data_IF_515964107036
#
_entry.id   IF_515964107036
#
_cell.length_a   1.000
_cell.length_b   1.000
_cell.length_c   1.000
_cell.angle_alpha   90.00
_cell.angle_beta   90.00
_cell.angle_gamma   90.00
#
_symmetry.space_group_name_H-M   'P 1'
#
loop_
_entity.id
_entity.type
_entity.pdbx_description
1 polymer ?
#
# COMPACT_ATOMS: atom_id res chain seq x y z
N UNK A 1 -14.10 -1.23 17.93
CA UNK A 1 -13.94 -0.16 16.65
C UNK A 1 -14.14 -1.22 15.54
N UNK A 2 -15.39 -0.34 14.68
CA UNK A 2 -15.75 -0.98 13.64
C UNK A 2 -14.98 -0.01 12.36
N UNK A 3 -14.29 -0.70 11.74
CA UNK A 3 -13.11 0.47 10.45
C UNK A 3 -14.12 -0.25 9.50
N UNK A 4 -14.18 0.39 8.45
CA UNK A 4 -14.34 0.51 7.04
C UNK A 4 -12.59 0.18 6.54
N UNK A 5 -12.10 -0.65 5.01
CA UNK A 5 -11.12 -0.68 4.22
C UNK A 5 -11.49 -0.65 2.80
N UNK A 6 -11.60 0.47 2.08
CA UNK A 6 -12.12 0.76 1.21
C UNK A 6 -10.72 0.42 0.29
N UNK A 7 -10.96 -0.51 -0.92
CA UNK A 7 -10.07 -1.39 -1.48
C UNK A 7 -9.42 -2.14 -1.19
N UNK A 8 -10.45 -2.49 -0.11
CA UNK A 8 -10.13 -3.78 0.78
C UNK A 8 -9.36 -5.26 0.24
N UNK A 9 -9.85 -5.98 -1.29
CA UNK A 9 -9.29 -6.66 -1.80
C UNK A 9 -8.34 -6.32 -2.69
N UNK A 10 -7.64 -5.37 -2.55
CA UNK A 10 -6.25 -5.05 -3.25
C UNK A 10 -5.63 -5.26 -2.10
N UNK A 11 -4.41 -5.17 -3.01
CA UNK A 11 -2.76 -5.66 -2.15
C UNK A 11 -2.89 -5.19 -1.28
N UNK A 12 -2.59 -3.38 -1.03
CA UNK A 12 -2.76 -2.96 0.52
C UNK A 12 -3.77 -3.04 1.23
N UNK A 13 -5.37 -3.26 0.70
CA UNK A 13 -6.02 -3.29 1.64
C UNK A 13 -6.61 -4.34 3.02
N UNK A 14 -6.01 -5.84 1.64
CA UNK A 14 -6.20 -6.90 2.20
C UNK A 14 -5.29 -7.61 3.51
N UNK A 15 -4.23 -6.61 2.86
CA UNK A 15 -2.91 -7.15 4.35
C UNK A 15 -3.65 -6.02 5.30
N UNK A 16 -3.99 -4.73 5.27
CA UNK A 16 -4.08 -3.78 6.21
C UNK A 16 -5.50 -4.85 7.01
N UNK A 17 -6.49 -5.69 6.02
CA UNK A 17 -7.40 -6.34 6.71
C UNK A 17 -7.15 -7.19 7.39
N UNK A 18 -6.19 -8.14 7.17
CA UNK A 18 -5.35 -8.98 8.02
C UNK A 18 -4.32 -8.69 9.10
N UNK A 19 -4.04 -7.54 8.85
CA UNK A 19 -3.18 -6.77 10.57
C UNK A 19 -4.57 -6.10 11.38
N UNK A 20 -5.64 -5.80 11.02
CA UNK A 20 -6.58 -5.49 11.39
C UNK A 20 -7.41 -6.71 12.43
N UNK A 21 -7.62 -7.69 12.04
CA UNK A 21 -8.64 -8.97 12.41
C UNK A 21 -7.65 -9.44 13.69
N UNK A 22 -6.42 -9.37 13.53
CA UNK A 22 -5.51 -10.15 14.82
C UNK A 22 -5.82 -9.08 16.04
N UNK A 23 -6.34 -7.67 16.10
CA UNK A 23 -6.48 -6.79 16.93
C UNK A 23 -8.08 -6.60 17.70
N UNK A 24 -7.41 -7.01 19.19
CA UNK A 24 -8.61 -7.19 20.00
C UNK A 24 -9.27 -6.27 19.91
N UNK A 25 -9.09 -4.45 20.45
CA UNK A 25 -9.53 -3.69 20.39
C UNK A 25 -10.37 -3.26 18.68
N UNK A 26 -9.86 -4.22 17.73
CA UNK A 26 -11.18 -3.69 16.77
C UNK A 26 -12.27 -5.40 16.36
N UNK A 27 -13.38 -4.76 16.79
CA UNK A 27 -14.55 -5.55 16.90
C UNK A 27 -15.27 -5.82 15.59
N UNK A 28 -15.49 -5.04 14.20
CA UNK A 28 -15.53 -5.31 12.98
C UNK A 28 -14.65 -4.89 12.06
N UNK A 29 -13.79 -5.61 10.94
CA UNK A 29 -13.19 -5.06 9.79
C UNK A 29 -14.15 -4.97 8.44
N UNK A 30 -14.91 -4.20 7.70
CA UNK A 30 -15.26 -4.32 6.45
C UNK A 30 -14.28 -4.04 5.31
N UNK A 31 -14.42 -4.98 4.48
CA UNK A 31 -13.71 -4.80 3.34
C UNK A 31 -14.85 -4.25 2.36
N UNK A 32 -14.66 -3.14 1.90
CA UNK A 32 -15.49 -2.53 0.28
C UNK A 32 -14.70 -2.36 -0.73
N UNK A 33 -15.02 -2.99 -1.62
CA UNK A 33 -14.32 -3.21 -3.10
C UNK A 33 -15.36 -3.74 -4.40
N UNK A 34 -15.05 -3.63 -5.49
CA UNK A 34 -16.27 -3.85 -6.46
C UNK A 34 -16.46 -5.22 -6.58
N UNK A 35 -14.60 -5.54 -6.95
CA UNK A 35 -14.17 -6.84 -6.76
C UNK A 35 -14.40 -7.78 -5.11
N UNK A 36 -14.97 -9.25 -5.22
CA UNK A 36 -14.89 -9.61 -3.94
C UNK A 36 -13.47 -10.53 -3.71
N UNK A 37 -13.74 -10.82 -2.20
CA UNK A 37 -12.24 -10.97 -1.67
C UNK A 37 -11.45 -12.50 -2.22
N UNK A 38 -10.57 -12.81 -2.78
CA UNK A 38 -9.84 -14.04 -3.65
C UNK A 38 -10.16 -15.44 -2.63
N UNK A 39 -10.77 -16.41 -2.82
CA UNK A 39 -10.86 -17.99 -1.97
C UNK A 39 -9.62 -17.50 -1.20
N UNK A 40 -8.51 -17.90 -1.62
CA UNK A 40 -7.64 -17.67 -0.78
C UNK A 40 -7.54 -16.74 0.60
N UNK A 41 -8.01 -15.46 0.27
CA UNK A 41 -8.17 -14.68 0.99
C UNK A 41 -8.90 -15.11 2.09
N UNK A 42 -10.04 -15.47 1.92
CA UNK A 42 -11.05 -15.80 3.25
C UNK A 42 -10.92 -17.31 3.31
N UNK A 43 -10.04 -17.80 3.20
CA UNK A 43 -9.12 -19.19 3.85
C UNK A 43 -8.52 -18.73 4.66
N UNK A 44 -7.55 -17.87 4.40
CA UNK A 44 -6.63 -17.24 5.23
C UNK A 44 -7.05 -16.80 6.81
N UNK A 45 -8.59 -15.83 6.70
CA UNK A 45 -9.02 -14.89 7.51
C UNK A 45 -10.31 -16.11 8.09
N UNK A 46 -10.04 -17.45 7.92
CA UNK A 46 -11.57 -18.33 8.35
C UNK A 46 -11.80 -18.20 9.62
N UNK A 47 -10.71 -18.02 10.95
CA UNK A 47 -10.85 -18.16 12.25
C UNK A 47 -11.61 -17.07 12.69
N UNK A 48 -11.54 -15.62 11.59
CA UNK A 48 -12.05 -14.47 12.06
C UNK A 48 -13.46 -14.22 11.03
N UNK A 49 -13.94 -14.85 10.84
CA UNK A 49 -15.23 -14.72 10.00
C UNK A 49 -16.32 -14.13 10.63
N UNK A 50 -16.27 -14.05 11.73
CA UNK A 50 -17.84 -13.37 12.89
C UNK A 50 -17.36 -11.84 13.22
N UNK A 51 -15.65 -11.88 12.49
CA UNK A 51 -15.35 -10.21 12.77
C UNK A 51 -15.07 -9.46 11.43
N UNK A 52 -15.42 -10.02 10.14
CA UNK A 52 -15.34 -9.83 8.71
C UNK A 52 -16.35 -9.74 8.15
N UNK A 53 -16.14 -8.92 7.53
CA UNK A 53 -17.70 -8.62 6.50
C UNK A 53 -17.66 -8.04 5.15
N UNK A 54 -17.57 -8.33 4.38
CA UNK A 54 -17.25 -8.16 2.75
C UNK A 54 -18.92 -6.98 2.38
N UNK A 55 -18.52 -5.36 2.00
CA UNK A 55 -19.64 -4.74 1.35
C UNK A 55 -18.94 -4.60 -0.68
N UNK A 56 -19.83 -5.40 -1.32
CA UNK A 56 -19.82 -4.66 -2.61
C UNK A 56 -20.33 -3.29 -2.93
N UNK A 57 -19.24 -2.38 -3.11
CA UNK A 57 -19.22 -0.84 -3.28
C UNK A 57 -18.02 -0.24 -4.43
N UNK A 58 -18.76 0.95 -5.08
CA UNK A 58 -17.61 1.73 -5.81
C UNK A 58 -17.48 3.21 -4.64
N UNK A 59 -15.89 3.12 -4.13
CA UNK A 59 -15.64 4.55 -3.87
C UNK A 59 -16.46 5.53 -5.07
N UNK A 60 -16.21 5.45 -5.91
CA UNK A 60 -16.35 6.12 -6.75
C UNK A 60 -18.21 6.94 -6.87
N UNK A 61 -18.75 5.84 -5.94
CA UNK A 61 -20.38 6.26 -5.95
C UNK A 61 -20.43 6.65 -4.40
N UNK A 62 -21.01 8.04 -4.35
CA UNK A 62 -21.53 8.21 -2.44
C UNK A 62 -21.93 7.64 -1.88
N UNK A 63 -22.96 6.99 -2.23
CA UNK A 63 -23.99 6.23 -1.88
C UNK A 63 -23.33 5.00 -1.68
N UNK A 64 -22.66 4.12 -2.40
CA UNK A 64 -22.37 3.02 -1.77
C UNK A 64 -21.26 3.22 -0.18
N UNK A 65 -20.60 4.42 -0.30
CA UNK A 65 -19.50 5.14 0.69
C UNK A 65 -20.59 5.15 2.24
N UNK A 66 -21.42 5.81 1.88
CA UNK A 66 -22.66 6.00 2.82
C UNK A 66 -23.03 5.00 3.55
N UNK A 67 -23.68 4.09 2.31
CA UNK A 67 -24.67 3.05 3.25
C UNK A 67 -23.38 2.16 3.50
N UNK A 68 -22.83 1.91 3.15
CA UNK A 68 -21.71 0.82 3.59
C UNK A 68 -21.47 0.99 4.96
N UNK A 69 -21.15 2.45 5.71
CA UNK A 69 -20.64 3.09 6.92
C UNK A 69 -21.87 2.55 7.88
N UNK A 70 -23.08 2.97 7.26
CA UNK A 70 -24.38 3.06 7.91
C UNK A 70 -24.82 1.95 8.59
N UNK A 71 -24.64 0.91 7.31
CA UNK A 71 -24.66 -0.58 7.63
C UNK A 71 -24.03 -0.92 8.72
N UNK A 72 -22.79 -0.98 8.88
CA UNK A 72 -22.31 -1.88 9.66
C UNK A 72 -21.25 -0.46 10.88
N UNK A 73 -22.25 0.09 11.15
CA UNK A 73 -21.81 1.24 12.23
C UNK A 73 -20.46 1.54 12.53
N UNK A 74 -19.71 2.16 11.86
CA UNK A 74 -18.69 2.74 10.62
C UNK A 74 -17.76 3.66 11.65
N UNK A 75 -16.99 3.56 12.58
CA UNK A 75 -16.37 4.64 13.40
C UNK A 75 -15.23 5.11 13.02
N UNK A 76 -14.31 4.39 11.85
CA UNK A 76 -12.94 4.58 11.43
C UNK A 76 -12.72 4.22 9.94
N UNK A 77 -12.03 4.87 8.86
CA UNK A 77 -11.81 4.17 7.54
C UNK A 77 -10.20 4.73 7.12
N UNK A 78 -10.03 3.59 6.78
CA UNK A 78 -9.03 3.48 6.24
C UNK A 78 -9.80 3.08 4.07
N UNK A 79 -8.82 4.51 3.34
CA UNK A 79 -9.25 4.31 2.50
C UNK A 79 -8.00 3.87 1.34
N UNK A 80 -7.59 2.88 0.69
CA UNK A 80 -6.60 2.36 0.19
C UNK A 80 -7.29 2.45 -1.32
N UNK A 81 -8.21 2.77 -1.67
CA UNK A 81 -9.01 2.69 -3.00
C UNK A 81 -8.06 3.76 -4.02
N UNK A 82 -7.83 3.32 -5.06
CA UNK A 82 -6.91 4.20 -6.00
C UNK A 82 -7.06 3.29 -7.79
N UNK A 83 -6.63 4.03 -8.42
CA UNK A 83 -6.34 3.61 -10.08
C UNK A 83 -5.12 4.17 -10.35
N UNK A 84 -3.86 3.25 -10.88
CA UNK A 84 -2.64 3.69 -11.44
C UNK A 84 -2.59 3.62 -12.63
N UNK A 85 -1.93 4.02 -13.17
CA UNK A 85 -1.65 4.60 -14.52
C UNK A 85 -0.67 3.13 -14.66
N UNK A 86 -0.49 2.03 -15.84
CA UNK A 86 0.16 0.81 -15.60
C UNK A 86 0.72 1.19 -16.72
N UNK A 87 2.16 0.83 -17.24
CA UNK A 87 2.79 0.74 -18.10
C UNK A 87 2.15 1.09 -19.66
N UNK A 88 1.92 0.33 -20.78
CA UNK A 88 1.01 0.98 -21.60
C UNK A 88 -0.69 0.75 -21.56
N UNK A 89 -1.19 0.32 -20.66
CA UNK A 89 -2.53 0.63 -20.53
C UNK A 89 -2.93 2.49 -20.23
N UNK A 90 -3.56 2.53 -21.50
CA UNK A 90 -4.16 3.42 -22.06
C UNK A 90 -5.63 3.53 -20.88
N UNK A 91 -5.74 4.08 -19.48
CA UNK A 91 -6.11 4.63 -18.60
C UNK A 91 -7.02 5.66 -18.91
N UNK A 92 -8.45 5.76 -19.11
CA UNK A 92 -9.22 6.74 -19.44
C UNK A 92 -8.94 8.12 -17.90
N UNK A 93 -8.85 9.14 -18.48
CA UNK A 93 -8.53 10.14 -17.39
C UNK A 93 -9.80 10.31 -16.50
N UNK A 94 -10.59 10.20 -17.25
CA UNK A 94 -12.02 10.46 -16.31
C UNK A 94 -12.43 9.86 -15.44
N UNK A 95 -11.91 8.24 -15.44
CA UNK A 95 -12.40 6.86 -15.03
C UNK A 95 -10.68 7.38 -13.44
N UNK A 96 -9.63 8.10 -14.19
CA UNK A 96 -9.07 8.17 -12.76
C UNK A 96 -9.64 9.09 -12.01
N UNK A 97 -9.53 10.04 -12.77
CA UNK A 97 -9.95 11.93 -12.07
C UNK A 97 -11.55 11.19 -10.76
N UNK A 98 -12.75 10.19 -10.98
CA UNK A 98 -13.57 10.08 -10.76
C UNK A 98 -13.15 8.73 -9.53
N UNK A 99 -12.08 8.26 -9.45
CA UNK A 99 -11.73 6.94 -8.43
C UNK A 99 -10.79 7.66 -7.93
N UNK A 100 -9.77 8.02 -8.17
CA UNK A 100 -8.72 8.83 -7.35
C UNK A 100 -8.84 10.47 -6.42
N UNK A 101 -9.95 10.74 -7.31
CA UNK A 101 -10.34 12.37 -6.51
C UNK A 101 -11.77 12.32 -5.99
N UNK A 102 -12.56 11.85 -6.73
CA UNK A 102 -14.02 11.62 -6.36
C UNK A 102 -14.01 11.04 -5.42
N UNK A 103 -13.58 9.61 -5.44
CA UNK A 103 -13.67 8.34 -4.71
C UNK A 103 -12.92 9.31 -3.35
N UNK A 104 -12.21 9.79 -3.38
CA UNK A 104 -11.44 10.44 -2.27
C UNK A 104 -12.55 11.29 -1.37
N UNK A 105 -13.04 12.05 -1.96
CA UNK A 105 -14.35 13.23 -1.62
C UNK A 105 -15.19 12.43 -1.22
N UNK A 106 -15.99 11.50 -1.68
CA UNK A 106 -16.76 10.61 -0.92
C UNK A 106 -17.03 9.54 0.19
N UNK A 107 -15.31 9.21 0.56
CA UNK A 107 -15.00 8.41 1.64
C UNK A 107 -14.88 9.44 2.15
N UNK A 108 -14.32 10.62 2.43
CA UNK A 108 -14.16 11.85 3.69
C UNK A 108 -15.75 12.26 4.03
N UNK A 109 -16.29 12.65 2.97
CA UNK A 109 -17.39 13.17 2.90
C UNK A 109 -18.93 12.32 3.83
N UNK A 110 -18.36 11.10 3.32
CA UNK A 110 -19.26 10.07 4.15
C UNK A 110 -19.02 9.93 5.55
N UNK A 111 -17.54 9.65 5.60
CA UNK A 111 -16.66 9.79 7.42
C UNK A 111 -17.52 10.66 7.49
N UNK A 112 -17.15 11.82 7.35
CA UNK A 112 -17.87 13.34 8.01
C UNK A 112 -19.57 13.14 8.83
N UNK A 113 -20.43 12.77 7.55
CA UNK A 113 -21.78 12.22 7.68
C UNK A 113 -22.01 11.29 8.74
N UNK A 114 -21.33 10.52 8.42
CA UNK A 114 -21.49 9.07 9.41
C UNK A 114 -20.76 9.38 10.66
N UNK A 115 -20.17 10.49 11.12
CA UNK A 115 -19.17 10.77 12.71
C UNK A 115 -18.48 9.97 12.76
N UNK A 116 -17.52 9.30 11.58
CA UNK A 116 -16.41 9.08 11.45
C UNK A 116 -14.85 9.78 12.42
N UNK A 117 -14.66 8.43 13.70
CA UNK A 117 -13.81 9.35 14.70
C UNK A 117 -12.60 9.87 14.10
N UNK A 118 -11.99 8.79 12.87
CA UNK A 118 -10.65 8.81 12.17
C UNK A 118 -10.80 8.63 10.78
N UNK A 119 -9.64 8.77 9.61
CA UNK A 119 -9.72 8.36 8.41
C UNK A 119 -8.09 8.34 8.34
N UNK A 120 -7.40 7.67 7.94
CA UNK A 120 -6.25 6.78 7.84
C UNK A 120 -6.27 6.60 5.73
N UNK A 121 -6.02 7.76 4.89
CA UNK A 121 -5.84 7.39 3.31
C UNK A 121 -4.34 7.55 3.07
N UNK A 122 -4.66 7.00 1.70
CA UNK A 122 -3.56 6.55 0.69
C UNK A 122 -3.06 7.86 -0.05
N UNK A 123 -2.05 8.28 0.14
CA UNK A 123 -1.38 9.39 -0.06
C UNK A 123 0.05 8.58 -1.34
N UNK A 124 0.98 9.01 -1.48
CA UNK A 124 2.48 8.49 -2.28
C UNK A 124 3.59 9.47 -1.92
N UNK A 125 4.76 8.63 -1.88
CA UNK A 125 5.84 9.25 -2.10
C UNK A 125 5.98 9.92 -3.60
N UNK A 126 5.12 9.88 -4.62
CA UNK A 126 4.93 10.20 -5.78
C UNK A 126 4.62 11.83 -5.93
N UNK A 127 4.25 12.39 -4.61
CA UNK A 127 4.21 13.65 -3.88
C UNK A 127 5.40 14.76 -3.89
N UNK A 128 6.38 13.87 -3.74
CA UNK A 128 7.62 14.74 -3.78
C UNK A 128 8.33 14.96 -4.97
N UNK A 129 8.14 14.04 -6.10
CA UNK A 129 8.92 14.15 -7.60
C UNK A 129 10.13 13.56 -7.84
N UNK A 130 11.28 13.72 -8.07
CA UNK A 130 12.39 13.49 -8.26
C UNK A 130 13.27 13.33 -7.00
N UNK A 131 14.17 12.51 -6.82
CA UNK A 131 15.10 12.26 -6.04
C UNK A 131 16.40 13.45 -6.17
N UNK A 132 16.66 13.91 -7.43
CA UNK A 132 17.50 15.06 -7.79
C UNK A 132 17.29 16.25 -7.05
N UNK A 133 15.41 16.95 -6.92
CA UNK A 133 15.26 17.73 -6.42
C UNK A 133 15.98 17.98 -4.91
N UNK A 134 16.33 16.77 -4.14
CA UNK A 134 16.56 17.20 -2.67
C UNK A 134 17.95 16.64 -2.49
N UNK A 135 19.27 16.19 -3.72
CA UNK A 135 20.23 15.76 -3.56
C UNK A 135 20.32 14.53 -3.21
N UNK A 136 21.35 13.76 -1.99
CA UNK A 136 21.66 12.75 -2.10
C UNK A 136 21.24 12.60 -0.56
N UNK A 137 20.57 13.65 0.25
CA UNK A 137 19.72 13.43 1.39
C UNK A 137 18.55 12.45 1.40
N UNK A 138 17.81 12.01 2.31
CA UNK A 138 16.71 11.74 2.62
C UNK A 138 15.27 12.83 2.42
N UNK A 139 14.44 12.64 1.87
CA UNK A 139 13.34 12.98 1.98
C UNK A 139 12.39 13.20 2.78
N UNK A 140 12.04 14.01 3.79
CA UNK A 140 10.86 13.81 4.93
C UNK A 140 9.72 14.60 4.47
N UNK A 141 8.97 14.30 5.53
CA UNK A 141 7.63 14.71 5.56
C UNK A 141 7.70 15.88 5.69
N UNK A 142 8.32 16.92 5.76
CA UNK A 142 8.81 18.62 5.68
C UNK A 142 8.73 19.41 4.92
N UNK A 143 9.54 18.45 3.93
CA UNK A 143 9.93 18.48 2.18
C UNK A 143 8.70 19.55 1.02
N UNK A 144 9.05 20.31 1.19
CA UNK A 144 8.22 20.48 -0.10
C UNK A 144 8.07 19.80 -1.07
N UNK A 145 6.56 19.33 -1.56
CA UNK A 145 6.35 18.71 -2.62
C UNK A 145 6.38 19.32 -3.91
N UNK A 146 6.43 18.35 -4.98
CA UNK A 146 6.78 18.62 -6.64
C UNK A 146 5.57 17.58 -7.16
N UNK A 147 4.37 17.38 -7.04
CA UNK A 147 3.66 16.72 -7.93
C UNK A 147 3.87 16.74 -9.47
N UNK A 148 5.08 15.69 -10.02
CA UNK A 148 4.82 15.86 -11.21
C UNK A 148 3.99 15.07 -12.90
N UNK A 149 3.12 14.54 -12.18
CA UNK A 149 2.01 13.97 -12.85
C UNK A 149 0.83 13.79 -12.15
N UNK A 150 -0.18 13.70 -13.14
CA UNK A 150 -1.78 13.59 -12.58
C UNK A 150 -1.74 12.53 -11.35
N UNK A 151 -1.47 11.11 -11.20
CA UNK A 151 -1.48 10.80 -10.15
C UNK A 151 -1.04 11.55 -8.96
N UNK A 152 0.34 11.57 -8.80
CA UNK A 152 0.94 12.55 -7.65
C UNK A 152 -0.01 13.76 -7.73
N UNK A 153 -0.36 14.31 -8.53
CA UNK A 153 -1.57 15.41 -8.09
C UNK A 153 -2.84 14.82 -6.95
N UNK A 154 -2.89 13.63 -8.20
CA UNK A 154 -4.81 13.29 -7.32
C UNK A 154 -4.13 12.96 -5.57
N UNK A 155 -2.82 12.82 -5.36
CA UNK A 155 -2.25 12.17 -3.92
C UNK A 155 -1.90 13.58 -3.04
N UNK A 156 -1.41 14.92 -3.57
CA UNK A 156 -1.57 15.97 -2.79
C UNK A 156 -2.83 16.38 -3.40
N UNK A 157 -3.59 16.56 -3.71
CA UNK A 157 -5.10 17.10 -3.85
C UNK A 157 -5.64 15.96 -2.26
N UNK A 158 -5.77 15.20 -2.39
CA UNK A 158 -6.00 14.43 -0.77
C UNK A 158 -5.64 14.97 0.40
N UNK A 159 -4.51 14.92 0.46
CA UNK A 159 -3.61 15.60 1.41
C UNK A 159 -4.17 17.01 1.90
N UNK A 160 -4.40 17.94 0.75
CA UNK A 160 -5.09 19.24 0.87
C UNK A 160 -6.83 19.34 1.43
N UNK A 161 -7.36 18.31 1.01
CA UNK A 161 -8.71 17.98 1.23
C UNK A 161 -8.81 17.47 2.87
N UNK A 162 -7.92 16.92 2.98
CA UNK A 162 -7.73 16.07 3.84
C UNK A 162 -7.53 17.37 5.15
N UNK A 163 -6.71 18.26 4.94
CA UNK A 163 -6.26 19.52 5.82
C UNK A 163 -7.49 20.17 5.75
N UNK A 164 -8.46 20.43 5.08
CA UNK A 164 -9.31 21.30 4.40
C UNK A 164 -10.48 20.64 5.57
N UNK A 165 -10.88 19.40 5.90
CA UNK A 165 -11.68 18.33 6.62
C UNK A 165 -11.02 18.63 7.87
N UNK A 166 -9.97 18.42 8.73
CA UNK A 166 -9.75 18.82 9.68
C UNK A 166 -9.83 20.16 10.19
N UNK A 167 -9.56 20.88 9.30
CA UNK A 167 -9.35 22.38 9.52
C UNK A 167 -11.15 22.95 9.65
N UNK A 168 -12.05 22.79 8.89
CA UNK A 168 -13.19 22.86 8.95
C UNK A 168 -14.24 22.09 9.77
N UNK A 169 -14.14 20.95 10.24
CA UNK A 169 -14.68 19.65 10.85
C UNK A 169 -14.49 18.88 11.87
N UNK A 170 -12.88 19.49 11.88
CA UNK A 170 -12.38 19.22 14.13
C UNK A 170 -12.24 17.27 13.12
N UNK A 171 -12.18 17.13 11.92
CA UNK A 171 -12.16 15.41 11.81
C UNK A 171 -10.55 15.06 12.12
N UNK A 172 -10.31 14.04 12.09
CA UNK A 172 -9.16 13.36 12.70
C UNK A 172 -8.68 12.91 10.98
N UNK A 173 -7.66 13.34 10.52
CA UNK A 173 -7.23 12.65 9.09
C UNK A 173 -5.59 12.50 9.04
N UNK A 174 -4.96 11.07 8.56
CA UNK A 174 -3.45 10.84 8.64
C UNK A 174 -3.65 10.44 7.31
N UNK A 175 -2.55 11.02 6.54
CA UNK A 175 -1.98 9.99 5.08
C UNK A 175 -0.76 9.44 5.46
N UNK A 176 -1.00 8.52 4.24
CA UNK A 176 0.17 7.22 4.37
C UNK A 176 0.91 7.58 3.22
N UNK A 177 2.12 8.46 2.96
CA UNK A 177 2.96 7.78 1.62
C UNK A 177 3.62 6.74 1.17
N UNK A 178 3.33 5.91 0.82
CA UNK A 178 4.05 4.59 0.73
C UNK A 178 5.60 5.13 -0.54
N UNK A 179 6.27 4.06 -0.46
CA UNK A 179 7.20 4.42 -1.38
C UNK A 179 6.63 3.06 -2.29
N UNK A 180 7.70 2.39 -3.19
CA UNK A 180 7.02 1.45 -4.38
C UNK A 180 6.23 0.48 -3.32
N UNK A 181 5.24 -0.05 -3.42
CA UNK A 181 4.85 -1.20 -2.27
C UNK A 181 4.60 -2.46 -3.15
N UNK A 182 4.99 -3.49 -2.85
CA UNK A 182 5.25 -5.05 -3.11
C UNK A 182 4.48 -5.68 -2.75
N UNK A 183 4.13 -7.27 -2.96
CA UNK A 183 3.86 -8.14 -2.32
C UNK A 183 2.78 -9.32 -3.76
N UNK A 184 2.60 -10.26 -3.12
CA UNK A 184 1.68 -11.24 -4.26
C UNK A 184 0.65 -10.61 -3.83
N UNK A 185 -0.05 -11.08 -5.93
CA UNK A 185 -0.90 -10.26 -6.47
C UNK A 185 -1.21 -8.89 -6.79
N UNK A 186 0.76 -7.95 -6.39
CA UNK A 186 -0.09 -6.58 -6.93
C UNK A 186 -0.08 -5.96 -7.78
N UNK A 187 -0.49 -4.98 -8.54
CA UNK A 187 -0.50 -4.59 -9.72
C UNK A 187 -0.09 -2.66 -9.64
N UNK A 188 0.91 -2.48 -10.08
CA UNK A 188 1.58 -1.59 -10.59
C UNK A 188 2.33 -1.10 -11.82
N UNK A 189 2.62 0.12 -12.02
CA UNK A 189 3.85 0.56 -13.40
C UNK A 189 4.81 -0.68 -13.08
N UNK A 190 5.45 -0.71 -11.59
CA UNK A 190 6.93 -1.36 -11.68
C UNK A 190 6.37 -2.86 -11.06
N UNK A 191 5.65 -3.88 -11.94
CA UNK A 191 4.88 -4.55 -11.49
C UNK A 191 6.17 -5.63 -10.77
N UNK A 192 7.17 -5.59 -11.62
CA UNK A 192 8.47 -6.60 -11.96
C UNK A 192 8.73 -6.74 -10.02
N UNK A 193 8.86 -5.85 -9.28
CA UNK A 193 8.59 -6.59 -7.66
C UNK A 193 8.07 -7.43 -6.98
N UNK A 194 6.66 -6.93 -7.71
CA UNK A 194 5.78 -8.07 -7.39
C UNK A 194 5.71 -9.52 -7.85
N UNK A 195 6.16 -9.56 -9.20
CA UNK A 195 6.23 -10.40 -9.80
C UNK A 195 7.59 -11.14 -10.31
N UNK A 196 8.63 -10.96 -9.56
CA UNK A 196 9.72 -11.58 -9.74
C UNK A 196 9.82 -12.56 -8.05
N UNK A 197 9.29 -12.37 -7.05
CA UNK A 197 9.05 -12.93 -5.92
C UNK A 197 8.19 -14.27 -6.32
N UNK A 198 6.93 -13.47 -6.67
CA UNK A 198 5.96 -14.83 -7.06
C UNK A 198 6.04 -15.90 -8.36
N UNK A 199 6.83 -15.51 -9.25
CA UNK A 199 7.33 -16.34 -10.47
C UNK A 199 8.16 -17.36 -9.79
N UNK A 200 9.48 -16.43 -9.15
CA UNK A 200 10.08 -17.73 -8.13
C UNK A 200 9.43 -18.61 -7.19
N UNK A 201 8.34 -18.58 -6.55
CA UNK A 201 7.91 -19.10 -5.65
C UNK A 201 7.12 -20.20 -6.37
N UNK A 202 6.73 -20.11 -7.53
CA UNK A 202 6.12 -21.38 -8.48
C UNK A 202 6.91 -21.57 -9.10
N UNK A 203 8.06 -21.70 -9.12
CA UNK A 203 9.15 -22.18 -10.31
C UNK A 203 9.15 -21.97 -11.48
N UNK A 204 8.32 -20.81 -11.68
CA UNK A 204 8.55 -19.65 -12.64
C UNK A 204 9.71 -19.38 -13.16
N UNK A 205 10.28 -19.25 -14.38
CA UNK A 205 11.41 -18.00 -14.43
C UNK A 205 10.74 -16.54 -14.64
N UNK A 206 11.68 -15.63 -14.26
CA UNK A 206 11.53 -14.58 -14.33
C UNK A 206 12.28 -13.94 -15.00
N UNK A 207 12.34 -12.92 -16.49
CA UNK A 207 13.14 -12.04 -17.09
C UNK A 207 12.79 -10.77 -16.88
N UNK A 208 13.88 -9.80 -16.47
CA UNK A 208 13.89 -8.18 -16.40
C UNK A 208 14.99 -7.92 -17.68
N UNK A 209 13.76 -6.99 -18.71
CA UNK A 209 14.77 -6.76 -20.09
C UNK A 209 15.62 -5.44 -19.39
N UNK A 210 15.64 -4.27 -18.54
CA UNK A 210 16.60 -3.79 -18.03
C UNK A 210 17.67 -4.30 -16.97
N UNK A 211 18.36 -3.69 -16.85
CA UNK A 211 19.96 -3.93 -16.13
C UNK A 211 19.57 -4.41 -14.49
N UNK A 212 18.37 -3.88 -13.85
CA UNK A 212 18.38 -4.36 -12.46
C UNK A 212 19.11 -3.25 -11.52
N UNK A 213 19.80 -2.28 -12.19
CA UNK A 213 20.83 -1.88 -11.10
C UNK A 213 19.34 -0.41 -10.49
N UNK A 214 18.88 -0.14 -11.00
CA UNK A 214 18.12 1.14 -10.34
C UNK A 214 17.65 1.25 -8.71
N UNK A 215 18.20 2.02 -7.99
CA UNK A 215 17.99 2.14 -6.38
C UNK A 215 15.73 2.04 -6.81
N UNK A 216 15.47 1.71 -5.86
CA UNK A 216 14.34 2.00 -5.18
C UNK A 216 13.90 1.82 -3.27
N UNK A 217 13.45 2.80 -2.63
CA UNK A 217 12.95 2.98 -1.74
C UNK A 217 11.73 1.51 -1.73
N UNK A 218 11.81 0.44 -1.21
CA UNK A 218 10.78 -0.34 -1.34
C UNK A 218 10.02 -0.46 0.06
N UNK A 219 8.52 -0.83 0.00
CA UNK A 219 8.00 -1.07 1.42
C UNK A 219 7.06 -2.64 1.09
N UNK A 220 6.84 -3.33 2.21
CA UNK A 220 6.00 -4.58 1.88
C UNK A 220 4.75 -4.11 2.13
N UNK A 221 3.70 -4.68 1.25
CA UNK A 221 2.44 -4.73 1.51
C UNK A 221 2.22 -5.02 3.30
N UNK A 222 2.86 -5.74 3.95
CA UNK A 222 2.59 -6.16 5.15
C UNK A 222 2.96 -5.03 6.26
N UNK A 223 4.12 -4.00 6.09
CA UNK A 223 4.46 -3.36 6.62
C UNK A 223 3.54 -2.07 6.43
N UNK A 224 2.68 -1.67 5.17
CA UNK A 224 1.85 -0.69 5.02
C UNK A 224 0.69 -1.34 5.80
N UNK A 225 0.34 -2.27 5.80
CA UNK A 225 -0.85 -3.05 6.77
C UNK A 225 -0.54 -2.82 8.46
N UNK A 226 0.52 -2.90 8.96
CA UNK A 226 0.79 -3.02 10.27
C UNK A 226 0.84 -1.72 10.45
N UNK A 227 1.90 -0.70 9.78
CA UNK A 227 1.59 0.85 10.10
C UNK A 227 0.02 1.73 9.89
N UNK A 228 -0.52 1.17 8.83
CA UNK A 228 -2.15 2.05 8.74
C UNK A 228 -3.06 0.94 10.06
N UNK A 229 -2.67 0.39 10.50
CA UNK A 229 -3.09 -0.90 11.71
C UNK A 229 -3.09 -0.15 12.94
N UNK A 230 -1.81 0.68 13.00
CA UNK A 230 -1.17 1.83 14.16
C UNK A 230 -1.61 3.01 14.19
N UNK A 231 -1.51 3.50 12.98
CA UNK A 231 -2.36 4.67 12.49
C UNK A 231 -3.68 5.00 13.16
N UNK A 232 -4.44 3.44 12.74
CA UNK A 232 -5.98 3.72 12.59
C UNK A 232 -6.47 3.69 14.08
N UNK A 233 -5.84 2.68 15.34
CA UNK A 233 -6.17 2.55 16.06
C UNK A 233 -5.54 3.68 17.39
N UNK A 234 -4.59 4.52 16.74
CA UNK A 234 -4.29 5.57 17.66
C UNK A 234 -5.35 7.00 17.67
N UNK A 235 -5.05 6.97 19.22
CA UNK A 235 -6.43 8.82 19.23
C UNK A 235 -6.04 9.99 18.94
N UNK A 236 -4.69 9.82 17.97
CA UNK A 236 -4.27 10.64 17.28
C UNK A 236 -3.29 10.31 16.40
N UNK A 237 -2.87 11.53 15.83
CA UNK A 237 -1.37 11.30 14.79
C UNK A 237 -1.05 12.78 14.98
N UNK A 238 0.33 13.15 16.23
CA UNK A 238 1.24 14.08 15.59
C UNK A 238 1.35 14.95 14.25
N UNK A 239 1.36 14.08 13.55
CA UNK A 239 1.39 14.43 11.74
C UNK A 239 0.71 14.35 11.41
N UNK A 240 0.30 15.14 10.09
CA UNK A 240 -1.09 14.83 8.84
C UNK A 240 -0.66 14.07 7.73
N UNK A 241 0.69 13.24 7.91
CA UNK A 241 1.34 12.71 7.01
C UNK A 241 2.77 11.54 7.18
N UNK A 242 2.51 10.15 7.00
CA UNK A 242 4.07 9.54 7.46
C UNK A 242 4.19 8.88 6.14
N UNK A 243 5.61 8.98 5.53
CA UNK A 243 6.28 8.28 5.21
C UNK A 243 6.42 7.05 5.05
N UNK A 244 6.09 5.76 4.40
CA UNK A 244 7.05 4.19 4.66
C UNK A 244 7.56 4.21 3.47
N UNK A 245 8.71 3.22 3.92
CA UNK A 245 9.55 2.60 3.14
C UNK A 245 11.07 2.21 4.18
N UNK A 246 11.31 1.59 2.98
CA UNK A 246 12.66 0.37 3.67
C UNK A 246 13.61 1.27 3.19
N UNK A 247 14.93 0.56 3.14
CA UNK A 247 16.02 1.25 2.77
C UNK A 247 16.32 0.57 0.91
N UNK A 248 17.22 1.67 0.56
CA UNK A 248 17.01 1.69 -0.90
C UNK A 248 17.64 0.20 -1.34
N UNK A 249 17.08 -0.28 -2.64
CA UNK A 249 17.12 -1.99 -3.04
C UNK A 249 17.28 -1.68 -4.32
N UNK A 250 17.94 -2.39 -5.48
CA UNK A 250 17.91 -2.73 -6.63
C UNK A 250 17.17 -4.10 -6.74
N UNK A 251 16.43 -4.42 -7.79
CA UNK A 251 16.13 -5.25 -9.18
C UNK A 251 17.22 -7.03 -8.13
N UNK A 252 18.54 -6.45 -8.43
CA UNK A 252 19.44 -7.30 -8.17
C UNK A 252 19.26 -7.71 -6.92
N UNK A 253 19.47 -6.88 -5.42
CA UNK A 253 19.28 -7.06 -4.22
C UNK A 253 18.16 -7.78 -4.16
N UNK A 254 16.94 -7.64 -4.57
CA UNK A 254 15.60 -8.18 -4.76
C UNK A 254 16.19 -9.86 -4.88
N UNK A 255 17.10 -10.28 -6.27
CA UNK A 255 17.08 -10.80 -6.68
C UNK A 255 17.74 -12.42 -5.81
N UNK A 256 18.99 -11.66 -5.41
CA UNK A 256 19.94 -12.00 -4.07
C UNK A 256 18.97 -12.58 -2.66
N UNK A 257 18.28 -11.78 -2.16
CA UNK A 257 17.61 -12.46 -1.24
C UNK A 257 16.41 -13.45 -1.71
N UNK A 258 15.95 -13.59 -2.85
CA UNK A 258 14.99 -14.55 -3.06
C UNK A 258 15.76 -15.65 -3.54
N UNK A 259 16.98 -15.78 -3.62
CA UNK A 259 17.93 -17.05 -3.79
C UNK A 259 18.21 -17.81 -3.35
N UNK A 260 18.00 -16.55 -1.42
CA UNK A 260 18.74 -17.43 -0.38
C UNK A 260 17.30 -18.69 0.42
N UNK A 261 16.16 -17.96 -0.22
CA UNK A 261 15.06 -19.12 -0.63
C UNK A 261 14.97 -19.89 -1.21
N UNK A 262 15.57 -19.97 -2.33
CA UNK A 262 14.91 -20.59 -3.26
C UNK A 262 16.31 -20.54 -4.31
N UNK A 263 17.52 -21.14 -4.42
CA UNK A 263 18.50 -21.01 -4.44
C UNK A 263 18.84 -21.39 -5.92
N UNK A 264 17.95 -22.05 -6.73
CA UNK A 264 17.42 -22.43 -7.95
C UNK A 264 16.50 -21.43 -8.89
N UNK A 265 15.92 -20.39 -8.48
CA UNK A 265 15.58 -19.36 -9.12
C UNK A 265 16.01 -18.97 -10.57
N UNK A 266 15.26 -18.95 -11.41
CA UNK A 266 15.57 -18.93 -12.72
C UNK A 266 15.35 -17.08 -12.81
N UNK A 267 16.01 -16.45 -12.22
CA UNK A 267 15.91 -15.05 -12.60
C UNK A 267 17.09 -14.30 -13.26
N UNK A 268 16.73 -13.56 -14.32
CA UNK A 268 17.55 -13.32 -15.01
C UNK A 268 17.17 -11.58 -15.52
N UNK A 269 18.67 -10.60 -16.26
CA UNK A 269 18.56 -9.61 -16.38
C UNK A 269 18.83 -9.25 -17.41
N UNK A 270 18.36 -7.92 -18.28
CA UNK A 270 18.53 -7.64 -19.56
C UNK A 270 19.92 -6.60 -19.48
N UNK A 271 20.22 -5.93 -20.56
CA UNK A 271 21.40 -5.23 -20.81
C UNK A 271 21.06 -3.58 -20.84
N UNK A 272 19.97 -3.39 -21.10
CA UNK A 272 19.27 -2.03 -21.07
C UNK A 272 18.78 -1.35 -19.24
N UNK A 273 19.57 0.65 -19.90
CA UNK A 273 19.19 0.44 -18.80
C UNK A 273 17.75 1.36 -18.54
N UNK A 274 17.30 1.52 -17.41
CA UNK A 274 16.06 2.44 -17.06
C UNK A 274 15.68 3.12 -18.34
N UNK A 275 14.56 4.18 -18.41
CA UNK A 275 14.34 4.95 -19.29
C UNK A 275 14.73 6.14 -18.29
N UNK A 276 15.20 7.16 -18.71
CA UNK A 276 15.55 8.30 -17.71
C UNK A 276 14.17 8.81 -16.39
N UNK A 277 12.96 8.76 -16.92
CA UNK A 277 11.55 9.25 -16.34
C UNK A 277 11.70 7.84 -14.87
N UNK A 278 12.14 6.67 -15.13
CA UNK A 278 12.62 5.63 -14.39
C UNK A 278 13.24 5.63 -13.46
N UNK A 279 14.54 6.38 -13.73
CA UNK A 279 15.97 6.32 -12.63
C UNK A 279 15.67 7.70 -11.93
N UNK A 280 15.02 8.53 -12.11
CA UNK A 280 15.04 9.88 -11.55
C UNK A 280 13.34 10.72 -10.85
N UNK A 281 12.28 9.63 -11.47
CA UNK A 281 10.93 10.43 -11.37
C UNK A 281 10.38 10.57 -9.47
N UNK A 282 11.01 9.24 -8.70
CA UNK A 282 10.81 9.30 -7.36
C UNK A 282 11.83 9.44 -6.54
N UNK A 283 11.72 9.42 -5.21
CA UNK A 283 12.55 9.38 -4.25
C UNK A 283 12.68 8.24 -3.97
N UNK A 284 14.24 7.80 -3.95
CA UNK A 284 14.67 6.58 -3.57
C UNK A 284 15.57 6.42 -2.17
N UNK A 285 15.32 7.78 -1.49
CA UNK A 285 15.78 7.60 -0.03
C UNK A 285 15.27 8.33 0.20
N UNK A 286 13.53 7.66 1.68
CA UNK A 286 12.63 8.53 2.09
C UNK A 286 12.93 7.88 3.98
N UNK A 287 12.95 9.38 4.23
CA UNK A 287 13.26 8.85 5.87
C UNK A 287 11.61 8.59 6.81
N UNK A 288 12.28 7.34 7.51
CA UNK A 288 10.64 7.64 8.30
C UNK A 288 10.42 8.17 9.65
N UNK A 289 11.54 8.90 9.52
CA UNK A 289 11.80 9.27 10.86
C UNK A 289 10.57 9.84 12.07
N UNK A 290 9.26 10.37 11.05
CA UNK A 290 7.51 10.40 11.98
C UNK A 290 7.36 9.27 12.40
N UNK A 291 7.27 8.01 11.76
CA UNK A 291 6.60 7.09 11.98
C UNK A 291 7.45 5.98 12.82
N UNK A 292 8.88 6.28 13.44
CA UNK A 292 9.55 5.92 14.11
C UNK A 292 9.50 6.44 15.62
N UNK A 293 9.48 7.98 15.42
CA UNK A 293 8.91 8.62 16.83
C UNK A 293 7.68 8.78 17.10
N UNK A 294 6.36 8.51 16.57
CA UNK A 294 5.29 8.67 17.04
C UNK A 294 5.08 7.23 17.53
N UNK A 295 5.71 6.41 16.75
CA UNK A 295 4.89 4.75 17.02
C UNK A 295 5.91 3.81 16.95
N UNK A 296 7.06 4.24 17.61
CA UNK A 296 8.14 3.00 17.46
C UNK A 296 8.52 2.05 15.68
N UNK A 297 7.51 2.32 15.15
CA UNK A 297 7.31 1.74 13.72
C UNK A 297 8.62 1.64 13.08
N UNK A 298 8.95 0.58 12.43
CA UNK A 298 10.08 0.30 11.63
C UNK A 298 9.57 -1.16 10.69
N UNK A 299 10.34 -1.01 8.99
CA UNK A 299 9.87 -1.98 8.05
C UNK A 299 10.30 -2.78 8.49
N UNK A 300 10.02 -4.55 8.41
CA UNK A 300 10.20 -5.50 8.83
C UNK A 300 11.78 -5.66 7.53
N UNK A 301 12.96 -6.32 8.08
CA UNK A 301 13.96 -7.19 7.10
C UNK A 301 13.59 -7.33 6.29
N UNK A 302 14.16 -7.10 4.83
CA UNK A 302 13.88 -7.28 3.45
C UNK A 302 13.52 -8.69 3.16
N UNK A 303 14.67 -9.64 3.71
CA UNK A 303 14.46 -11.07 4.04
C UNK A 303 13.27 -12.06 4.36
N UNK A 304 12.62 -11.22 5.48
CA UNK A 304 11.46 -11.28 6.43
C UNK A 304 10.41 -11.17 5.45
N UNK A 305 10.31 -9.96 4.86
CA UNK A 305 9.53 -9.66 3.49
C UNK A 305 9.18 -10.30 2.71
N UNK A 306 10.18 -10.49 1.98
CA UNK A 306 10.72 -11.11 0.71
C UNK A 306 10.01 -13.09 1.24
N UNK A 307 10.39 -13.63 2.26
CA UNK A 307 9.80 -14.86 2.49
C UNK A 307 8.25 -14.77 2.90
N UNK A 308 7.55 -13.70 3.56
CA UNK A 308 6.24 -13.21 3.29
C UNK A 308 5.64 -13.74 1.88
N UNK A 309 5.88 -12.71 1.11
CA UNK A 309 5.75 -12.87 -0.39
C UNK A 309 5.62 -14.20 -1.29
N UNK A 310 6.62 -14.77 -0.73
CA UNK A 310 6.83 -16.03 -1.53
C UNK A 310 5.98 -17.31 -1.19
N UNK A 311 5.52 -17.07 0.13
CA UNK A 311 5.01 -18.01 1.08
C UNK A 311 2.84 -17.36 0.67
N UNK A 312 3.16 -16.29 0.12
CA UNK A 312 1.52 -15.46 0.08
C UNK A 312 1.23 -16.87 -1.22
N UNK A 313 2.11 -16.56 -2.23
CA UNK A 313 1.92 -17.11 -3.70
C UNK A 313 2.18 -18.54 -3.61
N UNK A 314 2.81 -19.17 -2.75
CA UNK A 314 2.96 -20.82 -2.56
C UNK A 314 1.33 -20.81 -2.01
N UNK A 315 1.01 -20.56 -0.90
CA UNK A 315 -0.28 -21.07 -0.36
C UNK A 315 -1.70 -21.00 -1.38
N UNK A 316 -1.52 -19.15 -1.61
CA UNK A 316 -2.72 -19.45 -2.93
C UNK A 316 -2.65 -20.45 -4.23
N UNK A 317 -1.32 -21.10 -4.32
CA UNK A 317 -0.98 -21.73 -5.40
C UNK A 317 -1.55 -23.34 -5.06
N UNK A 318 -1.45 -23.65 -3.60
CA UNK A 318 -1.77 -24.85 -2.84
C UNK A 318 -0.24 -25.41 -2.63
N UNK A 319 0.64 -24.78 -2.45
CA UNK A 319 2.05 -24.91 -2.14
C UNK A 319 2.11 -24.92 -0.74
N UNK A 320 2.90 -25.97 -0.14
CA UNK A 320 3.57 -25.54 1.18
C UNK A 320 4.74 -24.66 1.49
N UNK A 321 4.23 -23.92 2.56
CA UNK A 321 5.20 -22.33 2.59
C UNK A 321 6.62 -23.13 2.65
N UNK A 322 7.83 -22.17 2.16
CA UNK A 322 9.49 -21.86 2.70
C UNK A 322 9.08 -21.91 3.91
N UNK A 323 9.95 -22.79 4.79
CA UNK A 323 10.62 -22.30 5.68
C UNK A 323 11.61 -21.52 6.11
N UNK A 324 11.80 -20.37 7.10
CA UNK A 324 12.79 -19.86 7.51
C UNK A 324 14.06 -20.49 7.47
N UNK A 325 15.13 -20.47 7.02
CA UNK A 325 16.73 -20.69 7.40
C UNK A 325 16.86 -20.65 9.02
N UNK A 326 17.37 -21.97 9.22
CA UNK A 326 17.55 -22.20 10.91
C UNK A 326 18.96 -21.16 11.24
N UNK A 327 18.22 -19.86 12.11
CA UNK A 327 19.92 -19.05 12.49
C UNK A 327 20.84 -20.34 13.27
N UNK A 328 21.91 -20.33 12.16
CA UNK A 328 23.33 -21.15 12.64
C UNK A 328 23.38 -19.96 14.39
#
# INVERSE_FOLDING_TARGET
MNVLVIGGSGLFGRKTVLHMLKEEEIDKVVSMDMAPPTEWFMKSIARYKNKFAYFRGNVSEFEDCLNCMKLHAIDRVVNWAFIMVAGNVQVDPRLITKVNVMGMCNAFEAAKLMGAKRVVYASSETVYGPQDMYGDREVTEDDQTNPTHSYAVCKKYAEILAADYSQQFGMKFTGVRPTIGYGHGGRSPAQYWSDMPSFAALGKPFHMDMDGKSLTSLVSADDLGALTTLLIKAPSSPHPVYNVGGPPQTPRDLAAVIKKYIPDAKITFGKTAPPPGMRGGLPWKVSMKYAIEDFGFQCMPIEEAVLIHLNDARLEAGLSPIKAPRKK
#
